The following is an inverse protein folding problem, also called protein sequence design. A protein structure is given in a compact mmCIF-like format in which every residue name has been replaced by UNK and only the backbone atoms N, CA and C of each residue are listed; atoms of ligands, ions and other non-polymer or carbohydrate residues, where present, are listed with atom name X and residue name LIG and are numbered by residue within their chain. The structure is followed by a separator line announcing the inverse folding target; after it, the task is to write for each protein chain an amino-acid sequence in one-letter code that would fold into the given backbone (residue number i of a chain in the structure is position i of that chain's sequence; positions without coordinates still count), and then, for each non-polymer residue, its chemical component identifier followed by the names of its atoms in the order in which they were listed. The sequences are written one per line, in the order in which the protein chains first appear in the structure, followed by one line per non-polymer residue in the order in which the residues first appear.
data_IF_638679511615
#
_entry.id   IF_638679511615
#
_cell.length_a   1.000
_cell.length_b   1.000
_cell.length_c   1.000
_cell.angle_alpha   90.00
_cell.angle_beta   90.00
_cell.angle_gamma   90.00
#
_symmetry.space_group_name_H-M   'P 1'
#
loop_
_entity.id
_entity.type
_entity.pdbx_description
1 polymer ?
#
# COMPACT_ATOMS: atom_id res chain seq x y z
N UNK A 1 -33.67 -29.64 -1.33
CA UNK A 1 -33.05 -28.40 -0.78
C UNK A 1 -31.36 -28.97 -0.43
N UNK A 2 -29.60 -28.48 -0.59
CA UNK A 2 -28.96 -28.75 0.12
C UNK A 2 -29.04 -29.42 1.50
N UNK A 3 -27.95 -30.58 1.53
CA UNK A 3 -28.17 -31.36 2.66
C UNK A 3 -27.28 -30.31 3.94
N UNK A 4 -27.97 -29.93 5.08
CA UNK A 4 -27.25 -29.11 5.72
C UNK A 4 -26.26 -29.37 6.41
N UNK A 5 -25.45 -30.61 6.26
CA UNK A 5 -24.75 -31.08 6.70
C UNK A 5 -23.41 -31.16 6.07
N UNK A 6 -23.62 -30.75 4.74
CA UNK A 6 -22.40 -30.85 3.72
C UNK A 6 -21.53 -29.70 3.83
N UNK A 7 -20.38 -29.55 3.70
CA UNK A 7 -19.38 -28.63 3.80
C UNK A 7 -19.52 -28.30 2.46
N UNK A 8 -19.48 -26.35 2.43
CA UNK A 8 -19.26 -25.84 1.46
C UNK A 8 -18.17 -24.62 1.56
N UNK A 9 -17.56 -24.26 0.50
CA UNK A 9 -16.80 -23.18 0.42
C UNK A 9 -17.78 -22.05 -0.09
N UNK A 10 -17.44 -20.99 0.85
CA UNK A 10 -18.01 -19.09 0.33
C UNK A 10 -17.01 -18.62 0.35
N UNK A 11 -17.62 -17.68 -0.42
CA UNK A 11 -16.63 -16.12 -0.47
C UNK A 11 -17.66 -15.54 -0.45
N UNK A 12 -17.43 -14.16 0.67
CA UNK A 12 -18.48 -12.85 1.36
C UNK A 12 -17.56 -11.87 0.58
N UNK A 13 -17.58 -10.95 -0.26
CA UNK A 13 -16.75 -9.81 0.03
C UNK A 13 -18.00 -8.73 1.10
N UNK A 14 -17.29 -8.28 1.67
CA UNK A 14 -17.96 -6.88 2.88
C UNK A 14 -17.30 -5.66 2.56
N UNK A 15 -16.26 -5.55 1.93
CA UNK A 15 -15.79 -4.26 1.05
C UNK A 15 -14.88 -4.76 -0.07
N UNK A 16 -14.28 -3.70 -0.93
CA UNK A 16 -13.33 -4.19 -2.07
C UNK A 16 -13.59 -4.24 -3.60
N UNK A 17 -15.32 -4.96 -3.10
CA UNK A 17 -15.95 -5.77 -4.61
C UNK A 17 -16.68 -4.97 -5.42
N UNK A 18 -16.49 -4.28 -6.54
CA UNK A 18 -17.48 -3.57 -7.63
C UNK A 18 -17.17 -2.56 -6.74
N UNK A 19 -15.83 -1.68 -6.12
CA UNK A 19 -15.58 -0.39 -5.88
C UNK A 19 -13.94 -0.73 -5.61
N UNK A 20 -13.94 0.42 -5.13
CA UNK A 20 -12.21 0.86 -5.06
C UNK A 20 -11.87 1.17 -3.48
N UNK A 21 -11.25 0.12 -2.41
CA UNK A 21 -10.53 0.91 -1.87
C UNK A 21 -11.38 0.14 -0.21
N UNK A 22 -11.56 -0.07 0.86
CA UNK A 22 -11.86 -0.59 1.81
C UNK A 22 -12.09 -2.01 2.38
N UNK A 23 -11.09 -2.80 1.79
CA UNK A 23 -11.26 -4.35 1.25
C UNK A 23 -11.40 -5.15 2.43
N UNK A 24 -12.27 -5.85 2.37
CA UNK A 24 -12.32 -7.07 3.26
C UNK A 24 -13.49 -8.16 2.43
N UNK A 25 -12.32 -9.30 2.69
CA UNK A 25 -12.90 -10.10 1.96
C UNK A 25 -12.79 -11.73 3.07
N UNK A 26 -14.23 -12.56 3.11
CA UNK A 26 -14.32 -13.56 3.87
C UNK A 26 -14.41 -14.80 3.12
N UNK A 27 -13.76 -15.90 3.69
CA UNK A 27 -13.64 -16.94 3.03
C UNK A 27 -13.82 -18.07 4.19
N UNK A 28 -15.51 -18.70 3.89
CA UNK A 28 -15.64 -19.24 5.05
C UNK A 28 -16.06 -21.36 4.41
N UNK A 29 -15.44 -22.29 5.10
CA UNK A 29 -15.64 -23.24 4.62
C UNK A 29 -15.85 -24.35 5.65
N UNK A 30 -16.83 -24.96 5.70
CA UNK A 30 -17.88 -25.85 6.65
C UNK A 30 -19.50 -26.00 6.38
N UNK A 31 -20.14 -26.81 6.70
CA UNK A 31 -21.82 -26.21 6.50
C UNK A 31 -22.06 -25.77 7.09
N UNK A 32 -23.37 -25.31 6.91
CA UNK A 32 -23.91 -23.55 6.84
C UNK A 32 -23.65 -22.84 8.16
N UNK A 33 -23.86 -23.77 9.51
CA UNK A 33 -24.00 -23.74 10.75
C UNK A 33 -23.22 -24.06 11.51
N UNK A 34 -22.01 -24.41 10.81
CA UNK A 34 -20.37 -24.58 12.03
C UNK A 34 -19.78 -24.49 10.50
N UNK A 35 -19.19 -23.28 9.97
CA UNK A 35 -18.04 -22.49 9.36
C UNK A 35 -17.43 -22.15 10.02
N UNK A 36 -15.73 -22.62 9.36
CA UNK A 36 -14.34 -21.47 9.76
C UNK A 36 -14.21 -20.57 8.68
N UNK A 37 -14.09 -19.84 9.46
CA UNK A 37 -13.34 -18.47 8.46
C UNK A 37 -12.39 -17.88 8.42
N UNK A 38 -12.06 -17.44 7.31
CA UNK A 38 -10.40 -16.36 7.65
C UNK A 38 -11.07 -15.14 6.31
N UNK A 39 -10.04 -14.14 7.04
CA UNK A 39 -10.41 -12.91 6.28
C UNK A 39 -9.06 -12.13 5.94
N UNK A 40 -9.40 -11.73 4.36
CA UNK A 40 -8.17 -11.31 3.78
C UNK A 40 -8.89 -10.06 3.38
N UNK A 41 -7.19 -8.94 4.14
CA UNK A 41 -7.28 -7.30 4.59
C UNK A 41 -8.28 -6.66 4.97
N UNK A 42 -8.20 -5.64 5.74
CA UNK A 42 -8.85 -4.92 6.95
C UNK A 42 -8.43 -3.27 6.30
N UNK A 43 -9.40 -2.94 5.09
CA UNK A 43 -8.83 -1.77 4.42
C UNK A 43 -9.60 -0.56 4.43
N UNK A 44 -9.48 0.54 4.40
CA UNK A 44 -10.56 1.78 4.26
C UNK A 44 -9.87 2.51 3.16
N UNK A 45 -11.44 3.14 3.28
CA UNK A 45 -11.79 4.09 1.39
C UNK A 45 -11.97 5.60 2.60
N UNK A 46 -11.80 6.96 1.22
CA UNK A 46 -11.73 8.32 2.15
C UNK A 46 -13.23 8.65 1.50
N UNK A 47 -13.24 9.57 2.51
CA UNK A 47 -14.48 10.11 1.86
C UNK A 47 -14.18 10.94 0.60
N UNK A 48 -15.29 11.34 -0.12
CA UNK A 48 -15.00 12.76 -1.22
C UNK A 48 -16.52 13.51 -1.00
N UNK A 49 -16.45 14.18 -1.90
CA UNK A 49 -17.33 15.04 -2.30
C UNK A 49 -19.35 14.75 -2.23
N UNK A 50 -19.45 13.35 -2.28
CA UNK A 50 -20.51 12.99 -2.01
C UNK A 50 -20.81 12.53 -1.20
N UNK A 51 -19.56 12.09 0.05
CA UNK A 51 -20.08 11.94 1.73
C UNK A 51 -19.43 12.86 2.46
N UNK A 52 -19.73 14.38 2.16
CA UNK A 52 -19.24 15.53 3.10
C UNK A 52 -19.25 15.59 4.28
N UNK A 53 -17.81 15.60 4.97
CA UNK A 53 -18.26 15.45 6.94
C UNK A 53 -17.30 14.48 6.46
N UNK A 54 -17.25 12.83 5.85
CA UNK A 54 -16.77 11.57 6.10
C UNK A 54 -15.10 11.61 5.89
N UNK A 55 -14.21 11.31 6.56
CA UNK A 55 -13.16 11.05 6.39
C UNK A 55 -12.54 10.34 5.82
N UNK A 56 -12.88 8.97 6.56
CA UNK A 56 -12.81 7.42 6.09
C UNK A 56 -13.97 6.80 6.60
N UNK A 57 -13.93 5.91 5.58
CA UNK A 57 -14.83 4.63 5.27
C UNK A 57 -14.16 3.29 5.82
N UNK A 58 -15.17 2.75 6.61
CA UNK A 58 -14.62 0.68 6.77
C UNK A 58 -15.57 -0.04 6.10
N UNK A 59 -15.30 -1.26 6.11
CA UNK A 59 -16.52 -2.01 5.42
C UNK A 59 -17.34 -2.19 6.38
N UNK A 60 -18.51 -2.99 6.75
CA UNK A 60 -19.42 -3.25 7.15
C UNK A 60 -18.99 -4.52 7.88
N UNK A 61 -18.39 -4.49 9.32
CA UNK A 61 -17.91 -5.67 9.73
C UNK A 61 -19.10 -7.05 10.40
N UNK A 62 -20.61 -6.65 11.00
CA UNK A 62 -21.32 -6.74 11.61
C UNK A 62 -21.13 -8.39 11.32
N UNK A 63 -21.47 -9.07 10.07
CA UNK A 63 -21.71 -10.33 9.95
C UNK A 63 -20.72 -11.16 10.48
N UNK A 64 -19.47 -10.97 10.33
CA UNK A 64 -18.19 -11.55 10.32
C UNK A 64 -18.02 -11.13 11.79
N UNK A 65 -18.47 -9.99 12.28
CA UNK A 65 -18.31 -10.07 13.91
C UNK A 65 -19.26 -10.80 14.69
N UNK A 66 -20.40 -11.20 14.44
CA UNK A 66 -21.09 -12.37 15.00
C UNK A 66 -20.46 -13.61 14.96
N UNK A 67 -19.86 -13.63 14.08
CA UNK A 67 -19.16 -15.10 14.23
C UNK A 67 -17.76 -15.10 14.42
N UNK A 68 -17.13 -14.15 14.93
CA UNK A 68 -15.77 -13.96 15.51
C UNK A 68 -14.85 -14.76 16.15
N UNK A 69 -16.04 -15.97 17.22
CA UNK A 69 -15.26 -16.88 17.46
C UNK A 69 -14.99 -18.34 16.47
N UNK A 70 -15.61 -18.26 14.97
CA UNK A 70 -15.05 -19.07 14.16
C UNK A 70 -14.31 -18.30 13.17
N UNK A 71 -13.43 -17.15 13.20
CA UNK A 71 -12.32 -16.95 12.64
C UNK A 71 -11.16 -17.29 13.21
N UNK A 72 -10.58 -17.76 11.77
CA UNK A 72 -9.60 -18.48 12.64
C UNK A 72 -8.24 -17.59 12.08
N UNK A 73 -8.40 -17.02 10.97
CA UNK A 73 -7.19 -15.91 10.78
C UNK A 73 -7.63 -14.91 10.14
N UNK A 74 -6.89 -13.64 10.06
CA UNK A 74 -6.73 -12.28 9.12
C UNK A 74 -5.37 -12.39 8.81
N UNK A 75 -5.60 -12.66 7.52
CA UNK A 75 -4.50 -12.15 6.39
C UNK A 75 -4.24 -11.20 5.85
N UNK A 76 -3.02 -10.46 5.33
CA UNK A 76 -3.07 -9.24 5.15
C UNK A 76 -2.25 -9.15 3.90
N UNK A 77 -2.48 -8.72 2.53
CA UNK A 77 -1.79 -8.75 1.04
C UNK A 77 -0.44 -8.14 0.99
N UNK A 78 -0.84 -6.78 1.79
CA UNK A 78 0.29 -5.66 1.45
C UNK A 78 -0.07 -4.59 2.50
N UNK A 79 0.78 -3.78 2.35
CA UNK A 79 0.81 -2.14 3.39
C UNK A 79 0.14 -1.27 2.94
N UNK A 80 -0.86 -1.17 1.89
CA UNK A 80 -1.63 0.01 1.37
C UNK A 80 -2.45 0.51 2.35
N UNK A 81 -3.50 1.38 2.53
CA UNK A 81 -4.06 2.19 3.35
C UNK A 81 -5.98 1.37 3.22
N UNK A 82 -5.76 1.03 1.77
CA UNK A 82 -6.88 0.17 1.50
C UNK A 82 -7.23 -1.39 1.44
N UNK A 83 -6.04 -2.00 2.10
CA UNK A 83 -5.56 -3.77 2.68
C UNK A 83 -5.44 -3.11 4.13
N UNK A 84 -4.90 -2.38 4.47
CA UNK A 84 -4.90 -2.81 6.43
C UNK A 84 -5.24 -1.04 7.16
N UNK A 85 -5.68 -0.41 6.68
CA UNK A 85 -6.19 1.14 7.11
C UNK A 85 -7.15 0.73 8.27
N UNK A 86 -7.92 0.12 8.30
CA UNK A 86 -9.38 -0.57 9.30
C UNK A 86 -8.57 -1.44 10.57
N UNK A 87 -7.28 -1.99 10.34
CA UNK A 87 -7.09 -2.99 11.20
C UNK A 87 -6.97 -2.51 12.80
N UNK A 88 -6.48 -1.33 13.08
CA UNK A 88 -6.90 -0.44 14.39
C UNK A 88 -7.88 -0.47 14.73
N UNK A 89 -8.94 0.00 13.94
CA UNK A 89 -10.42 0.10 13.88
C UNK A 89 -11.29 -1.04 14.49
N UNK A 90 -11.17 -1.86 13.14
CA UNK A 90 -12.23 -3.25 13.01
C UNK A 90 -11.75 -4.61 13.82
N UNK A 91 -10.11 -4.91 14.11
CA UNK A 91 -10.06 -6.15 14.87
C UNK A 91 -10.44 -6.06 16.46
N UNK A 92 -10.73 -4.82 17.09
CA UNK A 92 -11.26 -5.30 18.36
C UNK A 92 -12.24 -5.82 18.57
N UNK A 93 -13.36 -5.88 17.38
CA UNK A 93 -14.43 -6.91 16.92
C UNK A 93 -14.27 -8.27 16.39
N UNK A 94 -13.26 -8.09 15.41
CA UNK A 94 -12.67 -9.81 14.98
C UNK A 94 -11.89 -10.74 15.67
N UNK A 95 -11.16 -9.83 16.84
CA UNK A 95 -9.93 -10.56 17.79
C UNK A 95 -9.45 -11.67 17.29
N UNK A 96 -9.12 -12.09 15.86
CA UNK A 96 -8.57 -13.25 15.60
C UNK A 96 -7.30 -12.76 15.29
N UNK A 97 -6.16 -14.21 14.94
CA UNK A 97 -5.01 -14.07 15.06
C UNK A 97 -4.47 -13.08 13.51
N UNK A 98 -3.61 -11.94 13.37
CA UNK A 98 -2.99 -11.59 11.96
C UNK A 98 -1.91 -12.05 11.68
N UNK A 99 -1.82 -12.10 10.45
CA UNK A 99 -0.89 -12.87 9.33
C UNK A 99 -0.34 -11.48 8.17
N UNK A 100 1.12 -11.54 8.49
CA UNK A 100 1.16 -10.24 7.67
C UNK A 100 2.99 -10.98 7.06
N UNK A 101 3.60 -10.31 5.87
CA UNK A 101 4.85 -9.96 5.51
C UNK A 101 5.44 -8.90 6.42
N UNK A 102 6.99 -9.06 6.72
CA UNK A 102 7.80 -8.12 7.36
C UNK A 102 7.10 -6.80 7.43
N UNK A 103 7.28 -6.39 6.02
CA UNK A 103 7.01 -4.88 5.89
C UNK A 103 5.94 -4.25 6.16
N UNK A 104 4.93 -5.51 5.70
CA UNK A 104 3.45 -4.85 6.07
C UNK A 104 2.75 -5.21 7.65
N UNK A 105 3.67 -6.50 8.58
CA UNK A 105 3.39 -6.51 10.09
C UNK A 105 4.10 -5.10 10.44
N UNK A 106 4.87 -4.43 10.60
CA UNK A 106 5.60 -3.55 10.99
C UNK A 106 4.84 -2.20 10.93
N UNK A 107 3.99 -1.78 9.51
CA UNK A 107 3.21 -0.78 9.97
C UNK A 107 1.86 -1.33 10.47
N UNK A 108 1.28 -2.52 10.52
CA UNK A 108 0.34 -2.91 11.22
C UNK A 108 0.63 -3.01 12.66
N UNK A 109 1.31 -3.41 13.68
CA UNK A 109 2.25 -2.83 14.26
C UNK A 109 1.64 -1.69 14.98
N UNK A 110 2.70 -0.68 14.43
CA UNK A 110 2.22 0.74 14.15
C UNK A 110 0.67 1.12 14.49
N UNK A 111 0.14 1.07 13.31
CA UNK A 111 -1.35 1.17 13.24
C UNK A 111 -2.42 0.65 14.76
N UNK A 112 -1.94 -0.80 15.17
CA UNK A 112 -2.45 -1.25 16.65
C UNK A 112 -1.83 -0.41 17.33
N UNK A 113 -0.76 0.14 17.63
CA UNK A 113 -0.14 0.92 18.55
C UNK A 113 -1.08 2.57 18.91
N UNK A 114 -1.71 2.56 17.66
CA UNK A 114 -1.84 3.91 17.69
C UNK A 114 -3.26 4.19 18.07
N UNK A 115 -3.55 2.90 18.09
CA UNK A 115 -5.01 2.89 18.57
C UNK A 115 -5.20 2.29 20.17
N UNK A 116 -3.74 2.18 20.59
CA UNK A 116 -3.68 1.89 22.10
C UNK A 116 -4.12 0.11 21.84
N UNK A 117 -3.82 -0.85 21.05
CA UNK A 117 -3.54 -2.11 20.53
C UNK A 117 -2.28 -2.38 20.48
N UNK A 118 -1.19 -1.90 21.24
CA UNK A 118 -0.02 -2.43 21.00
C UNK A 118 0.83 -3.73 21.93
N UNK A 119 -0.77 -4.14 22.33
CA UNK A 119 -0.18 -5.59 22.99
C UNK A 119 -0.68 -6.79 22.13
N UNK A 120 -0.88 -6.38 20.56
CA UNK A 120 -1.36 -7.79 19.72
C UNK A 120 -0.95 -7.58 19.27
N UNK A 121 -0.43 -8.76 19.10
CA UNK A 121 1.25 -9.68 18.12
C UNK A 121 0.47 -9.95 16.63
N UNK A 122 1.29 -9.37 15.83
CA UNK A 122 1.26 -9.76 14.55
C UNK A 122 2.15 -10.83 13.89
N UNK A 123 1.86 -12.26 13.75
CA UNK A 123 2.49 -12.84 12.81
C UNK A 123 2.98 -12.92 11.98
N UNK A 124 4.78 -12.97 12.08
CA UNK A 124 5.43 -12.58 10.75
C UNK A 124 5.29 -13.43 9.79
N UNK A 125 4.75 -13.34 8.56
CA UNK A 125 5.36 -14.83 7.66
C UNK A 125 6.24 -14.82 6.48
N UNK A 126 7.12 -15.16 6.45
CA UNK A 126 8.31 -14.72 5.48
C UNK A 126 7.68 -14.87 4.44
N UNK A 127 8.53 -14.02 3.12
CA UNK A 127 8.46 -14.04 1.68
C UNK A 127 7.76 -15.68 1.20
N UNK A 128 6.74 -15.92 0.37
CA UNK A 128 6.84 -16.99 0.49
C UNK A 128 6.51 -18.86 1.36
N UNK A 129 6.09 -18.19 2.09
CA UNK A 129 5.54 -18.48 3.22
C UNK A 129 4.35 -19.32 3.57
N UNK A 130 4.17 -20.32 4.31
CA UNK A 130 2.18 -20.99 4.37
C UNK A 130 2.43 -20.72 6.04
N UNK A 131 0.85 -20.39 5.95
CA UNK A 131 0.41 -21.20 7.71
C UNK A 131 -1.19 -21.72 6.96
N UNK A 132 -1.07 -23.20 7.96
CA UNK A 132 -2.29 -23.67 8.23
C UNK A 132 -3.08 -23.65 9.79
N UNK A 133 -4.52 -22.85 9.36
CA UNK A 133 -5.38 -22.69 9.98
C UNK A 133 -6.80 -23.70 9.63
N UNK A 134 -7.26 -24.33 10.89
CA UNK A 134 -8.53 -24.84 10.69
C UNK A 134 -8.84 -26.30 9.23
N UNK A 135 -9.77 -25.14 8.56
CA UNK A 135 -9.76 -26.21 7.12
C UNK A 135 -8.72 -25.44 6.02
N UNK A 136 -8.10 -24.20 6.49
CA UNK A 136 -7.39 -23.52 5.21
C UNK A 136 -5.96 -24.08 5.27
N UNK A 137 -5.27 -23.49 4.20
CA UNK A 137 -3.95 -23.74 4.17
C UNK A 137 -3.80 -22.60 2.96
N UNK A 138 -2.66 -21.79 4.01
CA UNK A 138 -3.03 -20.18 3.04
C UNK A 138 -1.46 -20.31 2.57
N UNK A 139 -0.58 -19.71 1.33
CA UNK A 139 0.58 -19.75 1.16
C UNK A 139 0.65 -17.75 0.36
N UNK A 140 1.68 -17.53 0.53
CA UNK A 140 2.00 -16.29 -0.05
C UNK A 140 2.50 -16.60 -0.99
N UNK A 141 2.36 -15.96 -2.32
CA UNK A 141 2.86 -15.92 -3.42
C UNK A 141 3.49 -14.15 -3.56
N UNK A 142 4.97 -14.11 -3.83
CA UNK A 142 5.22 -12.73 -4.21
C UNK A 142 4.97 -12.28 -5.39
N UNK A 143 4.02 -11.05 -5.68
CA UNK A 143 3.78 -10.52 -6.73
C UNK A 143 5.09 -9.02 -6.61
N UNK A 144 4.73 -8.22 -7.81
CA UNK A 144 5.19 -7.00 -7.50
C UNK A 144 3.75 -5.58 -7.50
N UNK A 145 4.30 -4.81 -7.25
CA UNK A 145 3.01 -3.43 -6.70
C UNK A 145 3.82 -2.15 -6.83
N UNK A 146 2.78 -1.51 -6.51
CA UNK A 146 3.85 -0.35 -6.10
C UNK A 146 4.04 0.18 -4.35
N UNK A 147 4.43 -0.91 -3.58
CA UNK A 147 4.50 -1.02 -2.37
C UNK A 147 5.24 -2.32 -2.22
N UNK A 148 6.45 -2.11 -0.97
CA UNK A 148 7.05 -3.33 -0.69
C UNK A 148 6.34 -4.33 -0.60
N UNK A 149 6.97 -5.97 -0.34
CA UNK A 149 6.24 -7.58 -0.01
C UNK A 149 4.67 -7.75 -0.37
N UNK A 150 4.76 -6.70 -2.01
CA UNK A 150 2.95 -6.94 -2.11
C UNK A 150 2.66 -8.70 -2.57
N UNK A 151 1.59 -9.87 -1.58
CA UNK A 151 1.35 -10.86 -2.10
C UNK A 151 0.00 -11.20 -2.05
N UNK A 152 -0.05 -12.34 -3.63
CA UNK A 152 -1.22 -13.14 -3.91
C UNK A 152 -1.01 -13.97 -2.66
N UNK A 153 -2.35 -14.54 -2.26
CA UNK A 153 -2.96 -15.64 -1.42
C UNK A 153 -3.25 -17.02 -2.55
N UNK A 154 -2.52 -17.76 -2.28
CA UNK A 154 -2.92 -19.14 -2.56
C UNK A 154 -3.69 -19.67 -1.15
N UNK A 155 -5.32 -20.10 -1.39
CA UNK A 155 -5.77 -20.22 -0.36
C UNK A 155 -7.16 -21.98 -0.84
N UNK A 156 -5.55 -22.85 -0.08
CA UNK A 156 -6.60 -24.39 -0.20
C UNK A 156 -7.66 -24.72 0.66
N UNK A 157 -8.10 -25.14 -0.17
CA UNK A 157 -9.28 -26.00 0.85
C UNK A 157 -9.70 -27.58 0.87
N UNK A 158 -10.22 -28.20 1.29
CA UNK A 158 -11.31 -29.34 0.70
C UNK A 158 -11.33 -29.58 -0.32
N UNK A 159 -12.23 -28.21 -0.36
CA UNK A 159 -13.23 -28.38 -1.89
C UNK A 159 -12.23 -27.52 -3.02
N UNK A 160 -10.63 -27.38 -2.94
CA UNK A 160 -10.32 -26.63 -3.90
C UNK A 160 -9.22 -25.11 -3.52
N UNK A 161 -8.03 -24.72 -4.39
CA UNK A 161 -7.75 -23.76 -3.94
C UNK A 161 -8.31 -22.69 -4.63
N UNK A 162 -8.68 -21.92 -4.04
CA UNK A 162 -8.54 -20.19 -4.70
C UNK A 162 -7.32 -19.12 -4.76
N UNK A 163 -7.54 -18.54 -5.74
CA UNK A 163 -6.14 -17.50 -6.09
C UNK A 163 -6.66 -15.81 -5.66
N UNK A 164 -6.64 -15.30 -4.58
CA UNK A 164 -6.57 -14.41 -4.08
C UNK A 164 -5.55 -13.55 -4.37
N UNK A 165 -5.51 -12.61 -5.38
CA UNK A 165 -4.46 -11.80 -6.27
C UNK A 165 -3.78 -10.73 -5.05
N UNK A 166 -4.88 -10.21 -4.47
CA UNK A 166 -4.63 -8.70 -3.60
C UNK A 166 -4.24 -7.73 -5.04
N UNK A 167 -3.38 -6.54 -4.72
CA UNK A 167 -3.05 -5.88 -5.82
C UNK A 167 -1.73 -5.99 -6.33
N UNK A 168 -2.06 -5.78 -7.57
CA UNK A 168 -0.71 -6.38 -8.94
C UNK A 168 -0.50 -6.10 -9.71
N UNK A 169 0.81 -5.80 -10.17
CA UNK A 169 1.29 -5.29 -11.46
C UNK A 169 2.66 -6.25 -11.62
N UNK A 170 2.58 -6.41 -13.09
CA UNK A 170 3.63 -7.38 -13.35
C UNK A 170 5.16 -6.74 -14.21
N UNK A 171 5.83 -6.62 -13.29
CA UNK A 171 7.07 -5.56 -13.57
C UNK A 171 8.14 -6.17 -13.51
N UNK A 172 8.75 -6.52 -14.72
CA UNK A 172 9.61 -7.25 -15.37
C UNK A 172 11.49 -7.19 -14.56
N UNK A 173 11.42 -5.80 -14.16
CA UNK A 173 12.44 -5.01 -14.02
C UNK A 173 12.10 -4.33 -12.36
N UNK A 174 11.67 -5.08 -10.95
CA UNK A 174 11.98 -3.91 -9.96
C UNK A 174 12.44 -4.17 -9.66
N UNK A 175 13.06 -2.83 -8.60
CA UNK A 175 13.80 -2.25 -8.40
C UNK A 175 14.34 -2.65 -6.70
N UNK A 176 13.22 -3.07 -5.95
CA UNK A 176 12.99 -3.44 -4.59
C UNK A 176 12.71 -4.66 -4.24
N UNK A 177 13.31 -5.61 -3.59
CA UNK A 177 12.24 -6.70 -3.20
C UNK A 177 12.72 -7.79 -4.18
N UNK A 178 11.48 -8.62 -4.02
CA UNK A 178 11.35 -10.09 -5.04
C UNK A 178 11.13 -9.85 -6.18
N UNK A 179 11.42 -10.07 -7.35
CA UNK A 179 10.28 -10.37 -8.43
C UNK A 179 9.02 -11.02 -8.26
N UNK A 180 8.18 -11.30 -9.46
CA UNK A 180 6.76 -12.01 -9.47
C UNK A 180 7.75 -13.47 -9.13
N UNK A 181 6.60 -14.29 -8.27
CA UNK A 181 7.04 -15.88 -8.56
C UNK A 181 6.63 -16.48 -9.53
N UNK A 182 6.79 -16.38 -10.99
CA UNK A 182 6.18 -17.20 -12.03
C UNK A 182 6.28 -18.09 -12.08
N UNK A 183 6.86 -19.01 -11.14
CA UNK A 183 6.90 -20.49 -11.26
C UNK A 183 6.11 -20.93 -10.19
N UNK A 184 6.12 -20.26 -9.24
CA UNK A 184 4.71 -20.35 -7.84
C UNK A 184 3.35 -20.19 -8.97
N UNK A 185 3.10 -19.61 -9.56
CA UNK A 185 1.97 -19.03 -10.27
C UNK A 185 1.58 -20.34 -11.24
N UNK A 186 2.47 -20.29 -11.71
CA UNK A 186 2.52 -21.73 -13.18
C UNK A 186 2.14 -22.78 -12.01
N UNK A 187 2.84 -23.12 -11.61
CA UNK A 187 2.29 -25.02 -10.59
C UNK A 187 1.27 -24.39 -10.03
N UNK A 188 0.80 -23.39 -9.44
CA UNK A 188 -0.95 -23.20 -8.87
C UNK A 188 -1.66 -23.28 -9.86
N UNK A 189 -1.27 -22.71 -11.12
CA UNK A 189 -2.13 -23.14 -12.33
C UNK A 189 -2.02 -24.54 -12.77
N UNK A 190 -0.88 -25.27 -12.97
CA UNK A 190 -0.99 -26.63 -12.92
C UNK A 190 -1.83 -27.92 -12.13
N UNK A 191 -1.52 -27.45 -10.63
CA UNK A 191 -2.61 -27.92 -9.91
C UNK A 191 -3.70 -27.80 -10.22
N UNK A 192 -4.39 -26.72 -10.70
CA UNK A 192 -6.00 -26.36 -10.58
C UNK A 192 -6.47 -25.28 -9.23
N UNK A 193 -7.12 -24.17 -10.41
CA UNK A 193 -7.29 -23.23 -9.41
C UNK A 193 -8.97 -23.06 -9.69
N UNK A 194 -9.70 -23.48 -8.50
CA UNK A 194 -11.16 -23.03 -8.41
C UNK A 194 -12.07 -22.35 -8.27
N UNK A 195 -11.30 -20.74 -8.34
CA UNK A 195 -11.64 -19.38 -8.86
C UNK A 195 -10.39 -18.33 -8.44
N UNK A 196 -10.31 -17.39 -8.77
CA UNK A 196 -9.70 -16.51 -9.06
C UNK A 196 -10.54 -15.22 -8.56
N UNK A 197 -9.83 -14.44 -7.46
CA UNK A 197 -10.64 -12.84 -6.79
C UNK A 197 -9.33 -12.08 -7.15
N UNK A 198 -9.87 -10.66 -8.20
CA UNK A 198 -8.35 -10.46 -8.95
C UNK A 198 -8.86 -9.13 -9.29
N UNK A 199 -7.68 -8.65 -8.31
CA UNK A 199 -7.54 -7.00 -8.69
C UNK A 199 -7.90 -6.81 -10.04
N UNK A 200 -8.88 -6.13 -10.27
CA UNK A 200 -8.95 -5.25 -11.95
C UNK A 200 -9.39 -3.77 -12.10
N UNK A 201 -8.82 -3.20 -11.27
CA UNK A 201 -8.86 -1.83 -11.60
C UNK A 201 -8.76 -1.26 -12.70
N UNK A 202 -7.16 -1.73 -13.42
CA UNK A 202 -6.93 -1.40 -14.66
C UNK A 202 -7.22 -2.40 -15.87
N UNK A 203 -8.44 -3.08 -15.58
CA UNK A 203 -8.81 -4.12 -17.03
C UNK A 203 -9.69 -3.31 -18.17
N UNK A 204 -9.60 -2.22 -17.94
CA UNK A 204 -10.29 -1.38 -19.32
C UNK A 204 -8.63 -0.32 -19.90
N UNK A 205 -7.58 -0.55 -18.79
CA UNK A 205 -6.37 0.31 -19.70
C UNK A 205 -5.83 -0.40 -20.49
N UNK A 206 -5.55 0.17 -21.67
CA UNK A 206 -4.70 -0.69 -23.05
C UNK A 206 -3.45 -0.12 -22.67
N UNK A 207 -2.53 -1.55 -23.04
CA UNK A 207 -1.16 -1.22 -22.81
C UNK A 207 -0.86 -1.83 -21.71
N UNK A 208 0.60 -1.59 -21.11
CA UNK A 208 1.88 -1.93 -20.09
C UNK A 208 1.77 -1.15 -18.99
N UNK A 209 2.07 -1.82 -17.51
CA UNK A 209 2.51 -0.61 -16.59
C UNK A 209 3.54 0.14 -16.79
N UNK A 210 4.04 -0.42 -17.45
CA UNK A 210 5.84 -0.03 -17.23
C UNK A 210 6.41 -0.48 -16.15
N UNK A 211 7.77 -0.03 -16.01
CA UNK A 211 9.07 -0.85 -15.05
C UNK A 211 9.45 0.53 -14.51
N UNK A 212 9.06 0.63 -12.91
CA UNK A 212 10.31 1.66 -11.80
C UNK A 212 11.65 1.69 -12.55
N UNK A 213 12.29 0.75 -13.46
CA UNK A 213 13.66 0.92 -13.82
C UNK A 213 13.28 2.30 -15.01
N UNK A 214 12.51 2.10 -15.92
CA UNK A 214 11.89 3.39 -16.73
C UNK A 214 11.77 4.68 -15.79
N UNK A 215 11.47 4.10 -15.01
CA UNK A 215 10.94 5.86 -14.71
C UNK A 215 12.56 6.47 -13.51
N UNK A 216 12.82 5.20 -12.70
CA UNK A 216 14.53 6.17 -12.13
C UNK A 216 15.34 6.30 -13.32
N UNK A 217 15.59 5.79 -14.68
CA UNK A 217 16.09 6.36 -15.72
C UNK A 217 15.78 8.26 -15.53
N UNK A 218 14.80 8.00 -16.10
CA UNK A 218 14.12 9.21 -16.42
C UNK A 218 14.10 10.53 -15.34
N UNK A 219 14.02 9.76 -13.86
CA UNK A 219 14.06 10.88 -12.98
C UNK A 219 15.75 11.26 -12.86
N UNK A 220 16.59 10.18 -13.25
CA UNK A 220 17.84 10.56 -12.62
C UNK A 220 18.46 11.45 -13.63
N UNK A 221 18.05 11.74 -14.89
CA UNK A 221 18.24 12.50 -15.84
C UNK A 221 17.83 13.72 -16.08
N UNK A 222 16.21 14.05 -15.28
CA UNK A 222 15.56 15.22 -15.45
C UNK A 222 16.56 15.76 -14.13
N UNK A 223 16.35 15.32 -12.90
CA UNK A 223 17.14 15.81 -11.61
C UNK A 223 18.59 16.43 -12.14
N UNK A 224 19.14 15.70 -12.72
CA UNK A 224 20.25 16.00 -12.94
C UNK A 224 20.55 17.38 -14.12
N UNK A 225 19.45 17.60 -14.93
CA UNK A 225 19.59 18.41 -15.44
C UNK A 225 18.86 20.25 -15.05
N UNK A 226 18.28 19.94 -13.89
CA UNK A 226 17.69 21.20 -12.91
C UNK A 226 18.74 21.89 -11.57
N UNK A 227 18.60 23.38 -11.60
CA UNK A 227 19.34 24.19 -11.56
C UNK A 227 18.98 24.55 -9.97
N UNK A 228 17.89 24.98 -9.73
CA UNK A 228 17.40 25.62 -8.32
C UNK A 228 16.83 24.29 -7.69
N UNK A 229 15.98 24.59 -6.48
CA UNK A 229 15.32 23.53 -5.54
C UNK A 229 14.46 22.86 -6.00
N UNK A 230 14.32 21.47 -5.84
CA UNK A 230 13.41 20.44 -5.99
C UNK A 230 12.62 19.89 -5.32
N UNK A 231 11.55 19.89 -5.35
CA UNK A 231 10.25 19.12 -5.04
C UNK A 231 9.88 18.11 -5.40
N UNK A 232 9.97 16.88 -4.87
CA UNK A 232 9.76 15.57 -5.59
C UNK A 232 8.14 15.01 -5.12
N UNK A 233 7.32 15.12 -5.26
CA UNK A 233 5.66 14.58 -4.55
C UNK A 233 5.54 12.86 -5.18
N UNK A 234 5.30 12.25 -4.50
CA UNK A 234 5.26 11.13 -4.71
C UNK A 234 4.38 10.06 -3.89
N UNK A 235 3.86 9.24 -3.75
CA UNK A 235 3.46 7.78 -2.86
C UNK A 235 4.13 7.87 -1.88
N UNK A 236 4.24 7.65 -0.86
CA UNK A 236 4.99 7.36 0.29
C UNK A 236 5.46 6.23 0.32
N UNK A 237 3.70 4.86 -0.04
CA UNK A 237 4.28 3.59 0.19
C UNK A 237 5.15 3.24 -1.26
N UNK A 238 5.20 3.67 -2.13
CA UNK A 238 6.39 3.84 -3.73
C UNK A 238 7.66 4.07 -2.37
N UNK A 239 8.13 2.94 -1.77
CA UNK A 239 9.70 2.81 -1.83
C UNK A 239 10.48 2.76 -2.45
N UNK A 240 10.32 2.01 -3.75
CA UNK A 240 11.49 2.03 -4.87
C UNK A 240 11.31 3.28 -5.83
N UNK A 241 10.38 3.99 -5.18
CA UNK A 241 9.75 5.70 -6.27
C UNK A 241 11.22 6.46 -4.76
N UNK A 242 10.95 6.47 -4.23
CA UNK A 242 11.63 6.96 -2.95
C UNK A 242 13.13 7.03 -2.63
N UNK A 243 13.39 5.34 -3.22
CA UNK A 243 14.79 4.81 -3.38
C UNK A 243 15.67 5.87 -4.62
N UNK A 244 14.67 5.59 -5.59
CA UNK A 244 15.08 6.21 -7.04
C UNK A 244 15.30 8.00 -6.92
N UNK A 245 14.59 8.77 -6.01
CA UNK A 245 14.68 9.78 -5.86
C UNK A 245 16.19 10.37 -5.31
N UNK A 246 16.29 9.72 -3.66
CA UNK A 246 17.32 9.92 -3.36
C UNK A 246 18.60 9.57 -3.82
N UNK A 247 18.82 8.40 -4.91
CA UNK A 247 19.60 8.07 -5.81
C UNK A 247 20.12 9.48 -6.64
N UNK A 248 18.95 9.85 -7.71
CA UNK A 248 19.01 10.64 -8.75
C UNK A 248 19.47 12.37 -7.87
N UNK A 249 19.39 12.47 -6.91
CA UNK A 249 19.56 13.66 -5.72
C UNK A 249 21.44 13.51 -5.40
N UNK A 250 21.63 12.09 -5.19
CA UNK A 250 22.77 11.99 -4.89
C UNK A 250 23.61 11.93 -5.87
N UNK A 251 23.24 11.65 -7.29
CA UNK A 251 23.99 12.00 -8.41
C UNK A 251 23.84 13.45 -8.73
N UNK A 252 22.73 14.33 -8.49
CA UNK A 252 23.05 15.56 -8.64
C UNK A 252 24.03 16.18 -7.92
N UNK A 253 24.70 15.37 -6.92
CA UNK A 253 25.34 16.45 -5.74
C UNK A 253 24.24 16.96 -4.44
N UNK A 254 22.77 16.69 -4.73
CA UNK A 254 22.36 17.38 -3.92
C UNK A 254 21.52 16.22 -2.50
N UNK A 255 21.40 17.01 -1.59
CA UNK A 255 21.12 16.53 0.23
C UNK A 255 19.79 16.56 -0.11
N UNK A 256 18.76 15.53 0.77
CA UNK A 256 17.80 15.19 0.85
C UNK A 256 17.28 15.46 1.99
N UNK A 257 15.66 16.04 1.63
CA UNK A 257 14.90 16.05 3.19
C UNK A 257 13.40 15.48 2.63
N UNK A 258 13.13 14.98 3.55
CA UNK A 258 11.69 14.07 4.04
C UNK A 258 10.60 15.02 4.41
N UNK A 259 9.95 14.98 3.40
CA UNK A 259 8.68 16.25 4.17
C UNK A 259 7.13 15.71 3.86
N UNK A 260 6.96 15.35 4.72
CA UNK A 260 5.15 14.46 5.35
C UNK A 260 5.28 13.22 6.12
N UNK A 261 4.76 13.55 7.12
CA UNK A 261 4.44 12.68 8.49
C UNK A 261 4.64 10.89 7.92
N UNK A 262 3.67 10.46 6.65
CA UNK A 262 3.43 9.31 5.96
C UNK A 262 4.68 9.11 5.78
N UNK A 263 5.66 9.71 4.81
CA UNK A 263 7.14 9.51 4.00
C UNK A 263 8.64 8.96 4.98
N UNK A 264 7.90 9.93 6.17
CA UNK A 264 8.85 9.59 7.76
C UNK A 264 8.47 7.76 8.28
N UNK A 265 7.28 7.76 8.30
CA UNK A 265 6.66 6.89 8.78
C UNK A 265 7.40 5.64 7.60
N UNK A 266 6.66 5.53 6.09
CA UNK A 266 7.30 4.61 5.48
C UNK A 266 8.92 4.08 5.07
N UNK A 267 9.47 5.46 5.43
CA UNK A 267 10.89 5.21 4.89
C UNK A 267 11.39 4.97 6.43
N UNK A 268 11.15 5.00 7.36
CA UNK A 268 11.36 4.37 9.02
C UNK A 268 11.28 3.05 9.22
N UNK A 269 9.75 2.32 8.23
CA UNK A 269 9.74 0.62 8.03
C UNK A 269 10.23 0.23 7.03
N UNK A 270 10.74 0.82 6.18
CA UNK A 270 11.18 0.49 5.25
C UNK A 270 13.01 0.19 5.36
N UNK A 271 13.85 1.18 6.51
CA UNK A 271 14.87 1.11 7.10
C UNK A 271 14.97 0.01 7.91
N UNK A 272 14.02 -0.15 8.83
CA UNK A 272 14.00 -1.26 10.11
C UNK A 272 13.88 -2.83 9.54
N UNK A 273 12.98 -2.71 8.49
CA UNK A 273 12.65 -4.36 8.22
C UNK A 273 13.75 -4.76 6.79
N UNK A 274 14.71 -3.93 6.60
CA UNK A 274 15.48 -4.01 5.39
C UNK A 274 15.41 -4.02 4.30
N UNK A 275 14.18 -3.56 3.82
CA UNK A 275 14.10 -3.26 2.74
C UNK A 275 14.77 -2.20 1.72
N UNK A 276 15.13 -0.73 2.34
CA UNK A 276 15.75 0.31 2.22
C UNK A 276 16.93 0.00 3.24
N UNK A 277 18.00 0.04 2.63
CA UNK A 277 19.45 0.03 3.02
C UNK A 277 20.04 0.85 3.17
N UNK A 278 20.27 1.56 2.28
CA UNK A 278 21.07 2.80 1.58
C UNK A 278 20.97 3.99 2.32
N UNK A 279 20.53 4.11 3.13
CA UNK A 279 19.75 5.55 3.48
C UNK A 279 20.58 6.67 3.84
N UNK A 280 21.24 7.85 2.80
CA UNK A 280 21.70 8.84 3.44
C UNK A 280 21.36 9.77 4.29
N UNK A 281 22.29 10.76 5.01
CA UNK A 281 22.05 11.58 5.82
C UNK A 281 20.82 12.52 5.68
N UNK A 282 19.82 13.02 6.53
CA UNK A 282 18.71 13.51 5.66
C UNK A 282 18.42 14.66 6.35
N UNK A 283 18.42 15.98 5.78
CA UNK A 283 18.28 17.05 5.71
C UNK A 283 17.13 17.26 6.72
N UNK A 284 16.95 17.77 8.37
CA UNK A 284 15.72 18.10 8.66
C UNK A 284 14.67 19.64 8.16
N UNK A 285 13.46 19.53 7.93
CA UNK A 285 12.37 20.62 7.10
C UNK A 285 12.88 21.63 7.62
N UNK A 286 13.59 22.31 8.56
CA UNK A 286 14.01 23.24 9.39
C UNK A 286 15.30 24.02 8.50
N UNK A 287 16.24 22.99 8.31
CA UNK A 287 17.63 23.26 7.98
C UNK A 287 17.45 23.45 6.54
N UNK A 288 16.41 23.26 5.76
CA UNK A 288 16.10 23.52 4.27
C UNK A 288 16.97 24.61 3.86
N UNK A 289 16.25 26.06 4.47
CA UNK A 289 16.17 26.94 4.16
C UNK A 289 18.07 27.03 3.92
N UNK A 290 18.77 26.82 4.94
CA UNK A 290 20.25 27.14 5.17
C UNK A 290 21.04 26.79 4.33
N UNK A 291 20.44 25.99 3.08
CA UNK A 291 21.02 25.17 2.27
C UNK A 291 21.17 25.80 0.44
N UNK A 292 22.02 25.62 -0.25
CA UNK A 292 22.13 26.40 -1.68
C UNK A 292 21.10 25.74 -2.69
N UNK A 293 19.77 26.58 -3.10
CA UNK A 293 18.61 26.03 -3.71
C UNK A 293 19.19 24.55 -4.73
N UNK A 294 20.56 25.17 -5.22
CA UNK A 294 20.95 24.17 -5.99
C UNK A 294 21.12 22.50 -5.25
N UNK A 295 21.71 22.60 -4.13
CA UNK A 295 22.13 21.70 -3.24
C UNK A 295 21.21 21.07 -2.26
N UNK A 296 19.25 21.30 -2.80
CA UNK A 296 19.00 20.77 -1.84
C UNK A 296 17.78 19.64 -2.86
N UNK A 297 17.07 18.56 -2.64
CA UNK A 297 15.79 17.89 -2.61
C UNK A 297 14.87 17.80 -1.80
N UNK A 298 13.92 17.94 -1.76
CA UNK A 298 12.73 17.62 -0.85
C UNK A 298 11.92 16.57 -1.58
N UNK A 299 11.49 15.41 -0.94
CA UNK A 299 10.94 14.20 -1.28
C UNK A 299 9.98 14.53 -0.34
N UNK A 300 8.28 14.74 -1.13
CA UNK A 300 7.32 14.78 -0.27
C UNK A 300 6.01 14.21 0.00
N UNK A 301 5.43 14.55 0.56
CA UNK A 301 4.09 13.64 0.40
C UNK A 301 2.92 15.07 -0.59
N UNK A 302 1.64 14.55 -1.14
CA UNK A 302 1.00 15.89 -1.59
C UNK A 302 0.86 15.04 -3.19
N UNK A 303 1.32 14.38 -3.86
CA UNK A 303 1.05 14.14 -4.89
C UNK A 303 -0.58 13.86 -5.81
N UNK A 304 -1.62 13.86 -4.75
CA UNK A 304 -2.83 13.92 -5.59
C UNK A 304 -3.72 14.85 -5.27
N UNK A 305 -2.89 16.13 -4.61
CA UNK A 305 -3.68 17.17 -4.54
C UNK A 305 -4.48 17.64 -3.18
N UNK A 306 -3.51 16.68 -2.33
CA UNK A 306 -4.38 16.68 -0.90
C UNK A 306 -3.37 18.13 -0.04
N UNK A 307 -4.57 18.80 0.24
CA UNK A 307 -4.06 20.43 0.90
C UNK A 307 -3.25 20.17 1.79
N UNK A 308 -3.69 18.97 2.98
CA UNK A 308 -2.81 19.03 4.26
C UNK A 308 -1.35 18.13 4.14
N UNK A 309 -1.11 17.66 2.92
CA UNK A 309 0.23 16.87 2.32
C UNK A 309 1.19 18.37 2.73
N UNK A 310 2.43 17.39 2.32
CA UNK A 310 3.58 18.99 2.66
C UNK A 310 3.40 19.11 0.78
N UNK A 311 3.68 18.81 0.06
CA UNK A 311 3.14 19.76 -1.10
C UNK A 311 2.55 20.90 -1.12
N UNK A 312 0.69 20.21 -0.86
CA UNK A 312 -0.25 21.54 -0.77
C UNK A 312 0.29 22.24 0.51
N UNK A 313 0.97 22.29 0.86
CA UNK A 313 0.98 23.08 2.30
C UNK A 313 2.42 24.07 1.64
N UNK A 314 3.25 23.11 0.94
CA UNK A 314 4.24 24.12 0.13
C UNK A 314 3.35 25.18 -0.87
N UNK A 315 3.12 24.64 -1.46
CA UNK A 315 1.72 25.58 -2.81
C UNK A 315 1.65 26.10 -2.14
N UNK A 316 0.92 26.72 -1.59
CA UNK A 316 0.06 27.54 -0.87
C UNK A 316 0.63 28.30 0.73
N UNK A 317 1.92 28.23 0.58
CA UNK A 317 2.76 28.95 1.52
C UNK A 317 2.44 28.86 2.96
N UNK A 318 1.86 27.40 3.19
CA UNK A 318 1.63 27.17 4.60
C UNK A 318 2.49 27.12 5.21
N UNK A 319 3.14 25.81 4.94
CA UNK A 319 4.59 25.08 5.14
C UNK A 319 5.49 25.60 5.79
N UNK A 320 5.44 25.01 7.29
CA UNK A 320 6.37 25.82 8.23
C UNK A 320 7.67 26.31 7.90
N UNK A 321 8.50 25.37 6.98
CA UNK A 321 10.02 25.47 7.15
C UNK A 321 10.30 25.36 5.31
N UNK A 322 9.59 25.03 4.31
CA UNK A 322 9.63 24.47 3.56
C UNK A 322 8.75 26.06 2.07
N UNK A 323 9.87 26.66 1.06
CA UNK A 323 9.29 27.31 0.24
C UNK A 323 9.48 27.22 -1.06
N UNK A 324 9.28 27.15 -2.10
CA UNK A 324 9.75 27.12 -3.39
C UNK A 324 9.56 28.64 -3.86
N UNK A 325 10.07 29.36 -4.69
CA UNK A 325 10.59 30.43 -5.32
C UNK A 325 10.24 30.61 -6.87
N UNK A 326 11.09 31.38 -7.56
CA UNK A 326 11.42 31.41 -8.94
C UNK A 326 12.40 30.54 -9.07
N UNK A 327 12.35 29.80 -10.55
CA UNK A 327 13.68 28.85 -10.42
C UNK A 327 13.46 27.84 -9.81
N UNK A 328 12.71 27.36 -8.89
CA UNK A 328 12.93 25.95 -8.45
C UNK A 328 12.12 24.86 -9.02
N UNK A 329 11.89 23.99 -8.95
CA UNK A 329 10.91 22.86 -9.72
C UNK A 329 9.78 21.79 -8.87
N UNK A 330 8.82 22.45 -8.98
CA UNK A 330 7.99 20.79 -8.36
C UNK A 330 8.02 19.56 -9.48
N UNK A 331 8.06 18.76 -8.96
CA UNK A 331 8.11 17.42 -10.25
C UNK A 331 6.94 16.23 -9.25
N UNK A 332 5.54 16.09 -9.97
CA UNK A 332 4.62 14.68 -9.67
C UNK A 332 5.41 13.94 -10.41
N UNK A 333 5.54 12.62 -9.27
CA UNK A 333 5.83 11.38 -9.59
C UNK A 333 5.14 10.63 -9.20
N UNK A 334 4.23 10.61 -9.77
CA UNK A 334 3.08 9.58 -9.47
C UNK A 334 2.16 10.06 -10.96
N UNK A 335 1.42 8.76 -10.60
CA UNK A 335 -0.51 8.59 -11.84
C UNK A 335 -1.21 9.37 -10.54
N UNK A 336 -2.19 10.07 -11.71
CA UNK A 336 -3.34 10.79 -11.02
C UNK A 336 -4.09 9.59 -11.02
N UNK A 337 -4.91 9.36 -9.64
CA UNK A 337 -6.03 8.67 -9.66
C UNK A 337 -6.75 9.45 -9.90
N UNK A 338 -8.49 8.68 -10.51
CA UNK A 338 -9.40 9.02 -10.72
C UNK A 338 -10.28 9.86 -9.98
N UNK A 339 -10.45 11.20 -9.85
CA UNK A 339 -11.16 11.89 -8.74
C UNK A 339 -10.39 13.19 -8.84
N UNK A 340 -8.92 12.91 -8.55
CA UNK A 340 -8.31 13.88 -7.68
C UNK A 340 -7.92 15.04 -8.24
N UNK A 341 -7.92 14.88 -10.24
CA UNK A 341 -7.71 16.03 -11.07
C UNK A 341 -7.86 17.46 -10.52
N UNK A 342 -8.98 17.43 -9.77
CA UNK A 342 -9.27 19.41 -9.21
C UNK A 342 -8.04 19.64 -8.27
N UNK A 343 -7.70 18.68 -7.45
CA UNK A 343 -7.50 19.13 -6.51
C UNK A 343 -5.33 19.31 -6.59
N UNK A 344 -5.35 18.32 -7.67
CA UNK A 344 -3.80 18.64 -8.27
C UNK A 344 -3.75 20.01 -9.09
N UNK A 345 -4.81 20.13 -9.94
CA UNK A 345 -4.64 20.93 -11.21
C UNK A 345 -5.03 22.41 -9.95
N UNK A 346 -4.95 22.58 -9.16
CA UNK A 346 -5.81 23.68 -8.06
C UNK A 346 -4.12 23.81 -7.65
N UNK A 347 -3.34 22.58 -7.03
CA UNK A 347 -2.33 22.68 -6.37
C UNK A 347 -0.89 23.29 -7.29
N UNK A 348 -1.43 22.69 -8.82
CA UNK A 348 -0.36 23.10 -9.91
C UNK A 348 -0.22 24.75 -10.14
N UNK A 349 -1.44 24.97 -10.46
CA UNK A 349 -1.91 26.64 -10.52
C UNK A 349 -1.34 27.54 -8.94
N UNK A 350 -1.70 27.09 -7.69
CA UNK A 350 -1.09 27.56 -6.61
C UNK A 350 0.60 27.45 -6.63
N UNK A 351 1.71 26.59 -7.34
CA UNK A 351 2.99 26.41 -7.54
C UNK A 351 3.40 27.33 -9.08
N UNK A 352 2.51 27.61 -9.94
CA UNK A 352 2.99 28.18 -10.94
C UNK A 352 2.33 30.08 -10.77
N UNK A 353 1.51 30.43 -9.47
CA UNK A 353 1.34 32.01 -9.25
C UNK A 353 2.89 32.23 -8.49
#
# INVERSE_FOLDING_TARGET
MPNKDTPELVFLPLGGCGEIGMNLNAYGYGPPDDRRWILVDLGVTFGDDTTPGIDLITPDPEFIAEHADQIDAIFLTHAHEDHIGAVGLLWPRLRAPLYATPFTAHLVAGKLAERGLGKVDVNVVPMGGEVETGPFKVRYITLTHSIPEPNALAIETPSGTILHTGDWKIDPDPLLGEGVDVEGLKRLGDDGVLAMICDSTNVFVEGESGSEATVRKNLIELVGSLKGRIAVATFASNVARVATVIEAARKAGRSVCLAGRSMHKIVDAAVQTGVLKDLPDLVDEADVGSFPPENILILCTGSQGEERAALGRIAHGTHRHITLGEGDTAIFSSRVIPGNEKGIFEMQNALAE
#
